data_IF_721989915037
#
_entry.id   IF_721989915037
#
_cell.length_a   1.000
_cell.length_b   1.000
_cell.length_c   1.000
_cell.angle_alpha   90.00
_cell.angle_beta   90.00
_cell.angle_gamma   90.00
#
_symmetry.space_group_name_H-M   'P 1'
#
loop_
_entity.id
_entity.type
_entity.pdbx_description
1 polymer ?
#
# COMPACT_ATOMS: atom_id res chain seq x y z
N UNK A 1 -1.71 -6.55 -15.54
CA UNK A 1 -1.19 -7.16 -14.53
C UNK A 1 -1.16 -8.27 -13.93
N UNK A 2 0.34 -9.11 -13.97
CA UNK A 2 0.18 -10.46 -13.89
C UNK A 2 -0.15 -11.14 -12.83
N UNK A 3 -1.53 -11.88 -11.99
CA UNK A 3 -1.58 -12.46 -11.21
C UNK A 3 -1.58 -13.91 -10.53
N UNK A 4 -0.84 -14.55 -11.25
CA UNK A 4 -0.12 -15.63 -10.86
C UNK A 4 1.20 -15.70 -10.45
N UNK A 5 1.49 -14.34 -11.13
CA UNK A 5 3.46 -14.55 -11.07
C UNK A 5 3.60 -13.53 -9.80
N UNK A 6 2.60 -12.79 -9.28
CA UNK A 6 2.83 -12.06 -8.47
C UNK A 6 2.26 -12.63 -6.90
N UNK A 7 1.30 -13.49 -6.96
CA UNK A 7 0.68 -14.32 -5.65
C UNK A 7 1.76 -15.12 -5.59
N UNK A 8 2.11 -16.20 -6.82
CA UNK A 8 3.28 -17.01 -6.47
C UNK A 8 4.44 -16.74 -6.18
N UNK A 9 5.25 -15.05 -6.43
CA UNK A 9 6.09 -14.53 -6.06
C UNK A 9 6.16 -13.73 -4.19
N UNK A 10 4.47 -13.82 -3.98
CA UNK A 10 4.19 -13.27 -2.52
C UNK A 10 4.60 -14.28 -2.04
N UNK A 11 3.86 -15.12 -2.37
CA UNK A 11 4.04 -16.83 -1.57
C UNK A 11 5.35 -17.33 -0.77
N UNK A 12 6.26 -17.16 -1.85
CA UNK A 12 7.53 -17.20 -1.83
C UNK A 12 8.16 -16.62 -1.26
N UNK A 13 8.34 -15.08 -1.00
CA UNK A 13 8.25 -14.16 0.11
C UNK A 13 8.04 -14.25 1.33
N UNK A 14 6.87 -14.55 1.41
CA UNK A 14 6.70 -14.47 2.86
C UNK A 14 6.93 -15.92 4.28
N UNK A 15 7.10 -16.99 2.58
CA UNK A 15 7.43 -18.39 2.89
C UNK A 15 9.32 -18.57 3.56
N UNK A 16 9.53 -17.55 3.51
CA UNK A 16 11.03 -17.38 4.24
C UNK A 16 11.67 -17.03 5.40
N UNK A 17 11.89 -17.50 6.46
CA UNK A 17 12.03 -16.94 7.35
C UNK A 17 13.13 -15.75 7.35
N UNK A 18 13.10 -14.78 7.64
CA UNK A 18 13.56 -13.30 7.11
C UNK A 18 13.78 -11.86 8.19
N UNK A 19 13.81 -11.12 8.14
CA UNK A 19 13.82 -9.91 8.01
C UNK A 19 12.45 -9.36 7.76
N UNK A 20 11.34 -8.58 8.80
CA UNK A 20 10.47 -8.15 7.87
C UNK A 20 10.39 -6.87 6.39
N UNK A 21 11.42 -5.95 7.15
CA UNK A 21 11.99 -4.87 5.94
C UNK A 21 12.26 -5.70 4.99
N UNK A 22 13.09 -6.57 4.93
CA UNK A 22 13.41 -7.03 3.48
C UNK A 22 12.50 -8.13 3.07
N UNK A 23 11.52 -8.51 3.38
CA UNK A 23 10.40 -9.43 2.97
C UNK A 23 9.45 -8.30 2.09
N UNK A 24 9.42 -7.15 3.18
CA UNK A 24 8.12 -6.09 2.67
C UNK A 24 8.96 -5.32 1.42
N UNK A 25 10.39 -4.99 1.45
CA UNK A 25 11.20 -4.41 0.10
C UNK A 25 10.99 -5.22 -0.95
N UNK A 26 11.02 -6.58 -1.10
CA UNK A 26 10.90 -7.72 -1.83
C UNK A 26 9.17 -7.47 -2.41
N UNK A 27 8.29 -7.71 -1.77
CA UNK A 27 7.35 -7.58 -1.97
C UNK A 27 6.80 -5.91 -2.80
N UNK A 28 7.36 -4.96 -2.20
CA UNK A 28 6.86 -3.51 -3.15
C UNK A 28 7.59 -3.27 -4.22
N UNK A 29 8.35 -3.91 -4.82
CA UNK A 29 9.10 -4.39 -6.01
C UNK A 29 8.76 -5.06 -6.85
N UNK A 30 8.05 -6.21 -6.34
CA UNK A 30 7.47 -7.55 -7.05
C UNK A 30 5.99 -7.02 -7.60
N UNK A 31 5.31 -6.10 -6.76
CA UNK A 31 3.97 -5.68 -7.01
C UNK A 31 4.64 -4.26 -7.77
N UNK A 32 5.55 -3.44 -7.83
CA UNK A 32 6.02 -2.89 -8.80
C UNK A 32 6.23 -3.09 -9.87
N UNK A 33 6.74 -3.80 -9.76
CA UNK A 33 7.44 -4.68 -11.46
C UNK A 33 6.16 -5.21 -12.30
N UNK A 34 5.94 -5.64 -11.51
CA UNK A 34 4.18 -7.00 -11.69
C UNK A 34 3.41 -5.76 -12.81
N UNK A 35 2.87 -4.67 -11.91
CA UNK A 35 2.14 -3.91 -12.68
C UNK A 35 2.35 -2.83 -13.19
N UNK A 36 4.13 -2.76 -13.53
CA UNK A 36 4.64 -1.32 -13.85
C UNK A 36 3.58 -0.10 -13.49
N UNK A 37 3.79 -0.23 -11.97
CA UNK A 37 3.19 0.87 -11.53
C UNK A 37 4.91 2.10 -10.91
N UNK A 38 4.56 3.19 -11.17
CA UNK A 38 4.93 4.39 -10.76
C UNK A 38 5.60 4.28 -9.30
N UNK A 39 5.06 3.88 -8.36
CA UNK A 39 5.58 3.91 -6.79
C UNK A 39 4.72 2.93 -6.22
N UNK A 40 5.21 2.07 -5.29
CA UNK A 40 4.91 1.27 -3.98
C UNK A 40 5.02 1.93 -2.88
N UNK A 41 4.81 2.13 -1.81
CA UNK A 41 4.78 2.13 -0.26
C UNK A 41 4.13 1.33 0.36
N UNK A 42 4.97 0.55 1.80
CA UNK A 42 3.88 0.31 2.55
C UNK A 42 4.41 0.94 3.76
N UNK A 43 3.62 0.86 4.82
CA UNK A 43 3.02 2.15 6.00
C UNK A 43 2.92 1.25 7.44
N UNK A 44 3.42 1.25 8.41
CA UNK A 44 2.87 0.81 10.28
C UNK A 44 1.67 2.44 10.10
N UNK A 45 1.20 1.51 10.55
CA UNK A 45 -0.19 2.71 11.20
C UNK A 45 -0.05 2.56 12.72
N UNK A 46 0.66 3.71 13.31
CA UNK A 46 0.81 4.02 14.94
C UNK A 46 -0.89 4.46 15.64
N UNK A 47 -1.28 3.74 16.30
CA UNK A 47 -2.67 4.72 16.65
C UNK A 47 -2.18 4.95 17.84
N UNK A 48 -1.73 4.78 18.96
CA UNK A 48 -0.81 5.26 20.31
C UNK A 48 -0.41 6.71 19.60
N UNK A 49 0.42 6.54 18.79
CA UNK A 49 0.96 8.10 18.28
C UNK A 49 0.51 8.61 17.57
N UNK A 50 -0.31 8.21 16.97
CA UNK A 50 -1.27 9.03 15.88
C UNK A 50 -0.49 9.12 14.50
N UNK A 51 0.13 8.28 14.10
CA UNK A 51 0.91 8.53 13.22
C UNK A 51 1.21 7.69 11.70
N UNK A 52 0.88 7.81 10.67
CA UNK A 52 1.37 6.67 9.90
C UNK A 52 2.73 6.63 9.18
N UNK A 53 3.72 5.81 9.30
CA UNK A 53 5.27 5.90 9.14
C UNK A 53 5.76 4.36 7.66
N UNK A 54 6.40 5.20 7.06
CA UNK A 54 6.67 4.46 6.06
C UNK A 54 7.41 3.21 6.40
N UNK A 55 7.46 2.49 5.63
CA UNK A 55 8.25 1.05 6.29
C UNK A 55 9.89 0.78 4.95
N UNK A 56 8.72 0.67 3.82
CA UNK A 56 9.24 0.69 2.67
C UNK A 56 9.17 1.19 1.58
N UNK A 57 9.58 1.34 0.53
CA UNK A 57 8.84 1.92 -0.84
C UNK A 57 10.21 1.22 -2.08
N UNK A 58 9.30 1.33 -3.53
CA UNK A 58 9.56 1.38 -4.61
C UNK A 58 9.29 2.05 -6.01
N UNK A 59 9.90 2.64 -6.24
CA UNK A 59 9.58 3.65 -7.30
C UNK A 59 10.97 4.96 -7.79
N UNK A 60 10.50 5.65 -8.00
CA UNK A 60 11.29 6.77 -8.36
C UNK A 60 11.72 7.71 -7.31
N UNK A 61 11.40 7.44 -6.27
CA UNK A 61 12.48 8.19 -5.24
C UNK A 61 11.17 8.15 -3.41
N UNK A 62 12.02 8.17 -2.81
CA UNK A 62 11.56 8.19 -1.49
C UNK A 62 9.71 9.16 -1.32
N UNK A 63 9.42 8.83 -0.48
CA UNK A 63 7.92 8.89 0.14
C UNK A 63 8.59 10.83 0.54
N UNK A 64 7.75 11.89 -0.33
CA UNK A 64 7.54 13.48 0.41
C UNK A 64 7.38 13.35 2.02
N UNK A 65 5.86 12.45 2.43
CA UNK A 65 6.38 12.39 3.66
C UNK A 65 6.03 11.10 4.25
N UNK A 66 7.64 10.48 4.92
CA UNK A 66 7.75 9.51 5.39
C UNK A 66 6.98 9.07 6.71
N UNK A 67 6.53 10.21 7.61
CA UNK A 67 6.30 10.22 8.56
C UNK A 67 4.99 11.16 8.79
N UNK A 68 3.69 11.14 8.51
CA UNK A 68 2.29 11.64 8.65
C UNK A 68 1.30 11.65 9.45
N UNK A 69 0.21 12.78 10.51
CA UNK A 69 -0.50 12.08 10.63
C UNK A 69 -1.40 11.23 10.19
N UNK A 70 -2.27 10.36 11.07
CA UNK A 70 -3.19 8.79 10.85
C UNK A 70 -3.99 9.84 9.99
N UNK A 71 -5.00 10.87 10.09
CA UNK A 71 -6.23 11.59 9.22
C UNK A 71 -5.50 11.98 8.17
N UNK A 72 -4.84 12.22 7.69
CA UNK A 72 -4.23 13.24 6.41
C UNK A 72 -3.81 11.79 5.16
N UNK A 73 -4.99 12.44 4.31
CA UNK A 73 -4.38 12.15 2.74
C UNK A 73 -5.49 10.96 2.50
N UNK A 74 -5.32 10.49 1.76
CA UNK A 74 -6.09 9.13 1.13
C UNK A 74 -6.00 7.63 2.37
N UNK A 75 -4.73 7.90 2.58
CA UNK A 75 -4.45 7.17 3.66
C UNK A 75 -5.00 6.99 4.87
N UNK A 76 -5.12 8.63 5.06
CA UNK A 76 -6.57 8.70 6.58
C UNK A 76 -7.53 8.62 6.16
N UNK A 77 -7.94 8.49 5.28
CA UNK A 77 -9.46 8.20 4.85
C UNK A 77 -9.75 6.41 4.76
N UNK A 78 -8.23 5.73 3.95
CA UNK A 78 -8.75 4.16 4.05
C UNK A 78 -8.68 3.68 5.90
N UNK A 79 -7.84 4.24 7.01
CA UNK A 79 -7.75 4.00 7.97
C UNK A 79 -8.90 4.11 8.74
N UNK A 80 -9.70 5.36 8.46
CA UNK A 80 -10.82 5.73 9.15
C UNK A 80 -12.18 5.12 8.68
N UNK A 81 -12.08 4.75 7.51
CA UNK A 81 -13.30 3.65 6.89
C UNK A 81 -13.16 1.92 6.69
N UNK A 82 -11.77 1.89 7.52
CA UNK A 82 -11.05 0.38 7.29
C UNK A 82 -11.64 0.03 6.06
N UNK A 83 -11.83 0.32 4.80
CA UNK A 83 -12.04 0.11 3.71
C UNK A 83 -10.96 0.28 2.58
N UNK A 84 -10.78 0.03 1.39
CA UNK A 84 -9.73 0.39 0.30
C UNK A 84 -9.95 1.68 0.17
N UNK A 85 -9.03 2.54 -0.61
CA UNK A 85 -9.83 3.64 -1.38
C UNK A 85 -8.85 3.75 -2.72
N UNK A 86 -9.47 3.93 -3.68
CA UNK A 86 -9.19 3.51 -4.92
C UNK A 86 -9.64 4.70 -6.01
N UNK A 87 -8.54 5.05 -5.77
CA UNK A 87 -9.29 6.97 -6.85
C UNK A 87 -8.54 6.84 -8.20
N UNK A 88 -9.39 7.37 -9.06
CA UNK A 88 -9.11 7.19 -10.39
C UNK A 88 -8.53 8.10 -11.30
N UNK A 89 -8.59 9.57 -10.18
CA UNK A 89 -8.10 11.13 -10.93
C UNK A 89 -8.07 11.37 -9.46
N UNK A 90 -6.03 11.47 -9.21
CA UNK A 90 -6.36 11.99 -7.57
C UNK A 90 -6.66 13.80 -7.52
N UNK A 91 -6.57 14.60 -8.77
CA UNK A 91 -6.39 15.90 -9.11
C UNK A 91 -7.86 16.03 -8.32
N UNK A 92 -9.01 14.88 -9.00
CA UNK A 92 -9.91 15.92 -8.57
C UNK A 92 -10.66 15.31 -6.73
N UNK A 93 -9.32 14.47 -6.34
CA UNK A 93 -9.86 14.35 -4.94
C UNK A 93 -9.20 15.10 -3.51
N UNK A 94 -9.66 15.63 -3.52
CA UNK A 94 -9.66 17.35 -1.73
C UNK A 94 -8.72 16.48 -1.02
N UNK A 95 -8.90 14.99 -0.86
CA UNK A 95 -8.11 14.26 0.28
C UNK A 95 -6.78 14.05 -0.27
N UNK A 96 -6.49 14.29 -1.41
CA UNK A 96 -5.36 13.80 -2.21
C UNK A 96 -3.63 14.78 -1.78
N UNK A 97 -3.41 14.04 -1.07
CA UNK A 97 -1.49 14.58 -0.55
C UNK A 97 -0.64 14.13 -1.48
N UNK A 98 -0.49 15.33 -1.87
CA UNK A 98 0.37 15.89 -3.26
C UNK A 98 1.77 14.74 -3.12
N UNK A 99 2.24 13.89 -3.35
CA UNK A 99 3.62 13.33 -2.77
C UNK A 99 4.62 13.14 -4.32
N UNK A 100 4.23 12.92 -5.66
CA UNK A 100 4.95 13.33 -6.85
C UNK A 100 3.91 13.49 -7.48
N UNK A 101 4.09 14.79 -8.71
CA UNK A 101 3.80 15.53 -9.56
C UNK A 101 2.91 14.76 -10.61
N UNK A 102 3.44 13.54 -11.05
CA UNK A 102 3.04 12.88 -11.98
C UNK A 102 1.58 11.68 -11.80
N UNK A 103 1.80 11.70 -10.57
CA UNK A 103 0.42 10.36 -10.11
C UNK A 103 -1.14 11.23 -10.49
N UNK A 104 -1.71 10.26 -11.54
CA UNK A 104 -2.74 10.28 -12.03
C UNK A 104 -3.76 9.63 -11.14
N UNK A 105 -3.40 8.47 -10.41
CA UNK A 105 -4.57 7.56 -10.18
C UNK A 105 -3.38 7.14 -8.55
N UNK A 106 -4.28 6.50 -7.52
CA UNK A 106 -3.87 6.04 -6.31
C UNK A 106 -4.85 4.95 -5.79
N UNK A 107 -4.14 4.04 -4.96
CA UNK A 107 -5.09 3.15 -4.20
C UNK A 107 -4.37 2.73 -2.98
N UNK A 108 -5.18 3.07 -1.83
CA UNK A 108 -4.88 2.73 -0.59
C UNK A 108 -5.22 1.04 -0.10
N UNK A 109 -4.95 0.13 0.18
CA UNK A 109 -5.51 -0.81 0.80
C UNK A 109 -5.00 -0.65 2.44
N UNK A 110 -5.76 -1.20 2.92
CA UNK A 110 -5.49 -1.34 4.47
C UNK A 110 -5.07 -2.84 4.47
N UNK A 111 -3.98 -3.16 6.08
CA UNK A 111 -3.88 -4.24 6.07
C UNK A 111 -4.33 -4.16 7.77
N UNK A 112 -5.06 -5.61 7.86
CA UNK A 112 -5.73 -5.69 9.46
C UNK A 112 -5.08 -6.15 10.12
N UNK A 113 -4.64 -6.03 11.57
CA UNK A 113 -4.45 -6.86 12.28
C UNK A 113 -4.75 -8.33 12.86
N UNK A 114 -4.70 -9.18 13.38
CA UNK A 114 -5.29 -10.90 13.83
C UNK A 114 -6.55 -10.51 13.92
N UNK A 115 -7.14 -9.96 14.16
CA UNK A 115 -9.18 -9.63 14.85
C UNK A 115 -9.45 -8.93 13.84
N UNK A 116 -8.68 -8.60 12.74
CA UNK A 116 -9.40 -8.25 11.47
C UNK A 116 -10.48 -6.43 11.56
N UNK A 117 -10.10 -6.11 12.71
CA UNK A 117 -10.90 -4.85 13.28
C UNK A 117 -10.11 -3.59 13.32
N UNK A 118 -8.57 -3.96 13.51
CA UNK A 118 -8.11 -2.21 13.53
C UNK A 118 -6.58 -2.79 12.22
N UNK A 119 -6.63 -0.95 11.60
CA UNK A 119 -5.58 -1.15 10.54
C UNK A 119 -4.34 -1.19 10.99
N UNK A 120 -3.89 -2.06 11.10
CA UNK A 120 -2.15 -1.71 11.56
C UNK A 120 -1.05 -1.16 10.47
N UNK A 121 -1.39 -1.62 9.21
CA UNK A 121 -0.74 -0.84 7.74
C UNK A 121 -1.58 -0.57 6.84
N UNK A 122 -0.81 -0.17 5.51
CA UNK A 122 -1.42 0.34 4.21
C UNK A 122 -0.11 -0.41 3.32
N UNK A 123 -0.83 -0.56 2.24
CA UNK A 123 -0.38 -0.82 0.99
C UNK A 123 -0.48 0.55 0.17
N UNK A 124 0.32 1.07 -0.51
CA UNK A 124 0.02 2.69 -1.43
C UNK A 124 0.36 2.43 -2.45
N UNK A 125 -0.49 2.03 -3.85
CA UNK A 125 0.36 2.19 -4.90
C UNK A 125 -0.11 3.26 -5.85
N UNK A 126 0.55 3.96 -6.70
CA UNK A 126 0.43 5.13 -7.54
C UNK A 126 0.78 4.69 -9.01
N UNK A 127 0.11 5.37 -9.47
CA UNK A 127 0.44 5.23 -10.96
C UNK A 127 0.35 6.55 -11.69
N UNK A 128 1.06 6.48 -13.03
CA UNK A 128 0.77 8.11 -13.61
C UNK A 128 -0.75 7.80 -14.62
N UNK A 129 -1.15 6.53 -14.61
CA UNK A 129 -2.28 6.15 -15.58
C UNK A 129 -3.47 6.82 -15.09
N UNK A 130 -4.56 7.19 -15.17
CA UNK A 130 -6.00 7.40 -15.15
C UNK A 130 -6.48 6.39 -14.73
N UNK A 131 -7.32 6.20 -13.91
CA UNK A 131 -7.98 4.41 -13.33
C UNK A 131 -7.29 3.28 -13.53
N UNK A 132 -6.07 3.00 -13.08
CA UNK A 132 -5.39 2.26 -13.19
C UNK A 132 -5.70 1.23 -12.29
N UNK A 133 -6.43 0.93 -10.96
CA UNK A 133 -6.78 0.72 -10.24
C UNK A 133 -8.66 -0.39 -10.48
N UNK A 134 -8.79 -1.74 -11.65
CA UNK A 134 -9.86 -2.09 -11.36
C UNK A 134 -10.52 -2.87 -10.32
N UNK A 135 -11.83 -3.44 -10.28
CA UNK A 135 -11.78 -3.76 -9.29
C UNK A 135 -11.28 -5.45 -8.92
N UNK A 136 -10.80 -5.80 -10.25
CA UNK A 136 -9.89 -6.97 -10.63
C UNK A 136 -8.92 -7.14 -9.78
N UNK A 137 -7.98 -5.40 -10.01
CA UNK A 137 -6.79 -5.61 -9.44
C UNK A 137 -7.29 -4.77 -7.77
N UNK A 138 -8.17 -4.34 -7.43
CA UNK A 138 -8.17 -3.80 -5.89
C UNK A 138 -8.45 -5.33 -5.21
N UNK A 139 -9.28 -6.38 -5.76
CA UNK A 139 -9.32 -7.68 -5.42
C UNK A 139 -7.92 -8.27 -4.94
N UNK A 140 -7.01 -8.32 -6.06
CA UNK A 140 -5.90 -8.47 -6.38
C UNK A 140 -4.82 -7.93 -4.79
N UNK A 141 -4.69 -6.48 -5.16
CA UNK A 141 -4.44 -6.08 -3.98
C UNK A 141 -4.82 -6.19 -2.09
N UNK A 142 -6.27 -6.31 -2.39
CA UNK A 142 -6.49 -6.61 -1.03
C UNK A 142 -6.52 -8.09 -0.76
N UNK A 143 -6.13 -9.14 -1.69
CA UNK A 143 -5.56 -10.21 -1.45
C UNK A 143 -3.84 -10.32 -1.27
N UNK A 144 -3.14 -9.91 -1.60
CA UNK A 144 -1.78 -9.45 -1.02
C UNK A 144 -1.87 -9.09 0.36
N UNK A 145 -2.92 -7.61 0.97
CA UNK A 145 -2.85 -7.69 2.21
C UNK A 145 -3.24 -8.65 3.45
N UNK A 146 -4.01 -9.48 2.52
CA UNK A 146 -4.53 -10.88 3.81
C UNK A 146 -2.82 -11.70 3.64
N UNK A 147 -1.94 -11.99 2.52
CA UNK A 147 -0.84 -12.88 2.57
C UNK A 147 0.30 -11.77 3.55
N UNK A 148 0.56 -10.66 3.58
CA UNK A 148 1.45 -10.05 4.04
C UNK A 148 1.22 -9.91 5.62
N UNK A 149 -0.15 -9.60 6.11
CA UNK A 149 -0.26 -9.24 6.95
C UNK A 149 0.54 -10.25 7.85
N UNK A 150 0.60 -11.56 8.62
CA UNK A 150 1.37 -11.37 9.75
C UNK A 150 2.59 -10.75 9.64
N UNK A 151 3.40 -9.91 8.95
CA UNK A 151 4.14 -8.89 8.89
C UNK A 151 4.45 -8.00 10.21
N UNK A 152 2.71 -7.92 9.99
CA UNK A 152 2.78 -6.32 11.13
C UNK A 152 2.06 -7.22 12.30
N UNK A 153 2.56 -8.35 12.96
CA UNK A 153 2.66 -8.80 14.12
C UNK A 153 3.15 -8.10 14.61
N UNK A 154 2.66 -7.89 16.31
CA UNK A 154 3.26 -7.61 17.22
C UNK A 154 3.39 -7.84 18.74
#
# INVERSE_FOLDING_TARGET
>A
MERDKLMTGLHNLVSVVGDRVATLQGFAELLRSTGSYRWVGLYDVDHAARIVKNIVWSGSGAPEYPTFPITMGLTGAAISSRETVNVGEVAADPRYLTAFGTTSSEIIVPVFDGTGENVVGTIDVESEKPNAFSEDVQSLLEACSNVIRPLWRR
#
